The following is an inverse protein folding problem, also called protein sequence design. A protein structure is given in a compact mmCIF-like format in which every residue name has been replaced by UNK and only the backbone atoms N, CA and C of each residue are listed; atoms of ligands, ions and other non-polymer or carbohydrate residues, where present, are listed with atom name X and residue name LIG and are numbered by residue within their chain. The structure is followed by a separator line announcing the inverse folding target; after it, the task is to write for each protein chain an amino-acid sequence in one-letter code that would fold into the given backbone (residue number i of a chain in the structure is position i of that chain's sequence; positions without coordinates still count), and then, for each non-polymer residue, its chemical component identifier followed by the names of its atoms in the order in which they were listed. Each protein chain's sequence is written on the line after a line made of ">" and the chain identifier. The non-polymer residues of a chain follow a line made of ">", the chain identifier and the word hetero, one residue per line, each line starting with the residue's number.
data_IF_617708174566
#
_entry.id   IF_617708174566
#
_cell.length_a   1.000
_cell.length_b   1.000
_cell.length_c   1.000
_cell.angle_alpha   90.00
_cell.angle_beta   90.00
_cell.angle_gamma   90.00
#
_symmetry.space_group_name_H-M   'P 1'
#
loop_
_entity.id
_entity.type
_entity.pdbx_description
1 polymer ?
#
# COMPACT_ATOMS: atom_id res chain seq x y z
N UNK A 1 -52.52 8.30 58.61
CA UNK A 1 -51.48 7.66 58.03
C UNK A 1 -51.03 6.58 57.03
N UNK A 2 -50.06 7.63 55.83
CA UNK A 2 -50.31 7.33 54.64
C UNK A 2 -49.35 6.90 54.39
N UNK A 3 -49.03 5.84 53.66
CA UNK A 3 -47.89 5.00 53.55
C UNK A 3 -48.04 5.00 51.45
N UNK A 4 -46.61 5.81 51.45
CA UNK A 4 -46.28 6.43 49.87
C UNK A 4 -45.77 5.18 49.55
N UNK A 5 -45.98 4.79 48.54
CA UNK A 5 -45.43 3.44 47.89
C UNK A 5 -44.68 4.42 46.70
N UNK A 6 -42.95 4.08 46.84
CA UNK A 6 -42.36 4.61 45.99
C UNK A 6 -41.62 3.13 44.91
N UNK A 7 -42.38 3.90 43.56
CA UNK A 7 -41.66 2.41 42.65
C UNK A 7 -41.02 2.72 41.93
N UNK A 8 -39.42 2.43 42.37
CA UNK A 8 -37.90 2.47 41.39
C UNK A 8 -38.21 1.60 40.09
N UNK A 9 -38.33 2.52 39.41
CA UNK A 9 -38.19 2.29 37.57
C UNK A 9 -36.64 1.53 37.76
N UNK A 10 -36.16 0.72 37.44
CA UNK A 10 -35.35 0.08 36.73
C UNK A 10 -35.36 0.06 35.79
N UNK A 11 -34.48 0.88 35.04
CA UNK A 11 -34.84 1.19 33.48
C UNK A 11 -33.21 0.26 33.23
N UNK A 12 -32.99 -1.12 32.11
CA UNK A 12 -32.55 -2.32 31.95
C UNK A 12 -32.27 -1.85 30.53
N UNK A 13 -30.90 -1.49 30.80
CA UNK A 13 -30.12 -1.45 29.20
C UNK A 13 -29.79 -2.89 28.74
N UNK A 14 -31.28 -2.94 27.52
CA UNK A 14 -30.90 -3.73 27.04
C UNK A 14 -29.43 -3.40 26.22
N UNK A 15 -28.40 -4.03 26.23
CA UNK A 15 -27.27 -4.06 25.28
C UNK A 15 -27.76 -5.35 23.92
N UNK A 16 -28.11 -4.34 22.40
CA UNK A 16 -28.30 -5.19 21.84
C UNK A 16 -26.88 -5.66 21.24
N UNK A 17 -26.63 -7.09 20.83
CA UNK A 17 -25.64 -7.49 20.64
C UNK A 17 -25.08 -6.62 19.15
N UNK A 18 -24.01 -5.77 19.10
CA UNK A 18 -23.44 -5.64 17.34
C UNK A 18 -23.07 -6.56 16.59
N UNK A 19 -24.20 -6.41 15.28
CA UNK A 19 -23.99 -7.28 14.70
C UNK A 19 -22.58 -7.09 14.09
N UNK A 20 -21.89 -7.95 14.07
CA UNK A 20 -20.26 -8.06 13.47
C UNK A 20 -20.66 -8.75 12.09
N UNK A 21 -20.27 -7.07 11.63
CA UNK A 21 -20.57 -7.06 10.26
C UNK A 21 -19.70 -8.45 9.06
N UNK A 22 -20.21 -9.36 9.10
CA UNK A 22 -19.53 -10.81 8.47
C UNK A 22 -18.77 -9.90 7.19
N UNK A 23 -17.50 -10.02 7.21
CA UNK A 23 -16.77 -9.93 6.30
C UNK A 23 -17.15 -10.72 4.75
N UNK A 24 -17.06 -10.61 3.45
CA UNK A 24 -18.09 -11.54 2.68
C UNK A 24 -16.95 -12.81 2.84
N UNK A 25 -17.32 -13.71 2.77
CA UNK A 25 -16.50 -14.97 2.26
C UNK A 25 -16.23 -14.75 1.16
N UNK A 26 -15.41 -15.02 0.61
CA UNK A 26 -14.68 -15.11 -0.93
C UNK A 26 -15.86 -16.13 -1.83
N UNK A 27 -16.88 -15.35 -3.28
CA UNK A 27 -17.48 -16.40 -3.67
C UNK A 27 -16.64 -17.81 -3.96
N UNK A 28 -17.57 -18.92 -4.14
CA UNK A 28 -17.48 -20.16 -4.53
C UNK A 28 -16.86 -20.06 -5.78
N UNK A 29 -16.49 -20.93 -6.26
CA UNK A 29 -15.86 -20.98 -7.71
C UNK A 29 -14.39 -20.62 -7.77
N UNK A 30 -14.04 -20.98 -9.07
CA UNK A 30 -12.27 -20.85 -9.09
C UNK A 30 -11.88 -19.08 -9.00
N UNK A 31 -11.46 -19.07 -7.92
CA UNK A 31 -10.43 -17.92 -8.45
C UNK A 31 -9.77 -17.40 -9.58
N UNK A 32 -10.01 -16.50 -9.93
CA UNK A 32 -9.92 -15.83 -11.88
C UNK A 32 -8.70 -14.68 -11.40
N UNK A 33 -7.88 -14.60 -11.55
CA UNK A 33 -6.71 -13.00 -11.78
C UNK A 33 -6.60 -12.90 -13.37
N UNK A 34 -6.95 -11.63 -13.67
CA UNK A 34 -6.44 -11.08 -14.69
C UNK A 34 -6.00 -10.47 -14.83
N UNK A 35 -4.26 -10.25 -14.97
CA UNK A 35 -3.24 -9.28 -14.67
C UNK A 35 -2.47 -9.02 -15.82
N UNK A 36 -1.83 -7.35 -15.42
CA UNK A 36 -1.23 -6.60 -16.73
C UNK A 36 0.24 -6.46 -16.15
N UNK A 37 1.13 -6.36 -16.94
CA UNK A 37 2.91 -5.63 -16.36
C UNK A 37 3.33 -4.63 -17.28
N UNK A 38 3.13 -3.70 -17.04
CA UNK A 38 3.31 -2.29 -17.90
C UNK A 38 4.98 -2.85 -18.51
N UNK A 39 5.94 -3.03 -17.65
CA UNK A 39 7.27 -3.44 -17.50
C UNK A 39 7.85 -4.56 -18.91
N UNK A 40 6.90 -5.41 -18.71
CA UNK A 40 7.50 -6.33 -19.91
C UNK A 40 6.09 -6.59 -20.58
N UNK A 41 5.37 -6.01 -20.66
CA UNK A 41 4.36 -5.83 -21.99
C UNK A 41 3.45 -7.53 -21.83
N UNK A 42 3.46 -8.19 -20.51
CA UNK A 42 3.03 -9.68 -20.32
C UNK A 42 1.82 -9.70 -19.76
N UNK A 43 0.85 -10.46 -19.76
CA UNK A 43 -0.45 -10.42 -19.35
C UNK A 43 -0.86 -12.07 -19.02
N UNK A 44 -1.63 -12.03 -17.75
CA UNK A 44 -2.03 -12.93 -17.33
C UNK A 44 -3.40 -13.29 -17.00
N UNK A 45 -4.20 -14.42 -17.51
CA UNK A 45 -5.32 -14.72 -17.13
C UNK A 45 -5.70 -16.06 -17.00
N UNK A 46 -6.26 -16.67 -15.84
CA UNK A 46 -6.17 -18.35 -15.54
C UNK A 46 -6.74 -18.21 -14.29
N UNK A 47 -7.32 -19.45 -13.58
CA UNK A 47 -7.62 -19.48 -12.27
C UNK A 47 -6.51 -20.07 -11.53
N UNK A 48 -5.97 -19.60 -10.67
CA UNK A 48 -4.94 -19.62 -9.52
C UNK A 48 -5.43 -20.60 -8.70
N UNK A 49 -6.63 -21.04 -8.53
CA UNK A 49 -7.37 -21.52 -7.49
C UNK A 49 -8.58 -21.87 -7.89
N UNK A 50 -8.99 -23.33 -6.91
CA UNK A 50 -10.46 -23.49 -6.82
C UNK A 50 -10.53 -24.14 -5.36
N UNK A 51 -11.78 -24.84 -5.52
CA UNK A 51 -12.29 -25.75 -4.05
C UNK A 51 -11.43 -26.25 -3.03
N UNK A 52 -10.30 -27.18 -4.27
CA UNK A 52 -8.98 -27.64 -3.84
C UNK A 52 -8.10 -26.89 -3.22
N UNK A 53 -7.96 -25.75 -3.76
CA UNK A 53 -7.10 -25.35 -3.59
C UNK A 53 -6.25 -24.37 -4.66
N UNK A 54 -4.46 -24.19 -3.96
CA UNK A 54 -4.13 -23.59 -5.61
C UNK A 54 -3.82 -24.70 -6.48
N UNK A 55 -4.03 -23.86 -7.81
CA UNK A 55 -3.64 -24.97 -8.87
C UNK A 55 -2.26 -25.00 -9.19
N UNK A 56 -1.65 -25.90 -8.58
CA UNK A 56 -0.40 -25.77 -9.39
C UNK A 56 0.47 -25.57 -10.06
N UNK A 57 0.07 -26.09 -11.18
CA UNK A 57 0.32 -25.21 -12.75
C UNK A 57 0.09 -24.35 -12.88
N UNK A 58 -0.79 -23.65 -12.71
CA UNK A 58 -0.89 -21.91 -12.88
C UNK A 58 -0.62 -21.16 -11.61
N UNK A 59 -0.21 -21.73 -10.40
CA UNK A 59 0.89 -20.98 -9.64
C UNK A 59 2.17 -20.96 -10.25
N UNK A 60 2.94 -22.13 -11.40
CA UNK A 60 4.22 -22.41 -11.56
C UNK A 60 3.92 -20.99 -12.72
N UNK A 61 2.61 -20.69 -13.56
CA UNK A 61 2.85 -19.66 -14.67
C UNK A 61 2.75 -18.39 -13.96
N UNK A 62 2.04 -18.03 -12.31
CA UNK A 62 1.86 -16.79 -12.05
C UNK A 62 3.16 -16.43 -11.84
N UNK A 63 3.99 -17.63 -10.74
CA UNK A 63 5.30 -17.42 -10.37
C UNK A 63 6.79 -16.88 -11.30
N UNK A 64 6.52 -17.11 -13.24
CA UNK A 64 7.29 -16.91 -13.83
C UNK A 64 6.54 -15.42 -14.77
N UNK A 65 5.56 -15.28 -14.26
CA UNK A 65 4.49 -13.34 -14.43
C UNK A 65 5.28 -13.10 -13.40
N UNK A 66 4.76 -12.66 -12.55
CA UNK A 66 5.47 -12.02 -11.24
C UNK A 66 6.96 -12.27 -10.64
N UNK A 67 7.60 -12.47 -11.73
CA UNK A 67 9.20 -12.84 -11.81
C UNK A 67 9.56 -11.22 -10.98
N UNK A 68 10.59 -11.39 -10.73
CA UNK A 68 11.51 -10.08 -10.99
C UNK A 68 12.37 -9.61 -11.98
N UNK A 69 11.53 -8.66 -12.90
CA UNK A 69 11.58 -8.55 -14.33
C UNK A 69 12.91 -7.70 -14.44
N UNK A 70 14.20 -7.55 -13.51
CA UNK A 70 15.32 -6.56 -13.52
C UNK A 70 16.05 -7.77 -13.89
N UNK A 71 15.93 -9.04 -12.86
CA UNK A 71 16.93 -10.40 -13.05
C UNK A 71 16.37 -11.39 -13.73
N UNK A 72 15.48 -11.57 -14.08
CA UNK A 72 14.32 -12.49 -14.62
C UNK A 72 14.24 -13.51 -13.65
N UNK A 73 14.55 -13.43 -12.49
CA UNK A 73 14.89 -14.74 -11.50
C UNK A 73 13.12 -14.68 -11.23
N UNK A 74 12.52 -15.85 -10.69
CA UNK A 74 11.39 -16.58 -9.88
C UNK A 74 11.65 -16.70 -8.50
N UNK A 75 10.34 -17.17 -7.87
CA UNK A 75 10.07 -17.69 -6.33
C UNK A 75 8.93 -17.98 -6.64
N UNK A 76 8.70 -19.36 -5.40
CA UNK A 76 7.34 -19.73 -5.39
C UNK A 76 6.59 -18.92 -4.95
N UNK A 77 5.49 -17.64 -5.51
CA UNK A 77 4.47 -16.88 -4.83
C UNK A 77 3.49 -17.74 -3.54
N UNK A 78 3.31 -16.28 -2.93
CA UNK A 78 2.50 -16.66 -1.94
C UNK A 78 1.16 -16.57 -2.39
N UNK A 79 0.21 -17.48 -2.08
CA UNK A 79 -0.91 -17.78 -2.10
C UNK A 79 -1.93 -16.54 -1.37
N UNK A 80 -1.54 -16.49 -0.46
CA UNK A 80 -2.21 -15.52 0.93
C UNK A 80 -1.98 -14.27 -0.17
N UNK A 81 -1.17 -13.79 -0.95
CA UNK A 81 -1.09 -12.45 -1.39
C UNK A 81 -1.74 -12.50 -2.71
N UNK A 82 -1.69 -13.18 -3.46
CA UNK A 82 -3.11 -13.71 -4.69
C UNK A 82 -4.56 -13.11 -4.13
N UNK A 83 -4.77 -13.93 -2.78
CA UNK A 83 -6.13 -14.14 -1.97
C UNK A 83 -6.27 -12.33 -1.89
N UNK A 84 -5.45 -11.62 -1.40
CA UNK A 84 -5.71 -10.78 -1.15
C UNK A 84 -5.71 -9.50 -1.57
N UNK A 85 -5.20 -9.42 -3.10
CA UNK A 85 -5.16 -9.08 -4.46
C UNK A 85 -6.73 -9.11 -5.03
N UNK A 86 -7.04 -10.64 -5.58
CA UNK A 86 -8.63 -10.90 -5.43
C UNK A 86 -9.62 -10.73 -4.55
N UNK A 87 -9.21 -10.28 -3.15
CA UNK A 87 -10.12 -9.95 -2.22
C UNK A 87 -10.51 -8.56 -3.17
N UNK A 88 -9.28 -7.51 -3.00
CA UNK A 88 -9.64 -6.26 -3.29
C UNK A 88 -10.27 -6.04 -4.83
N UNK A 89 -9.72 -6.44 -5.77
CA UNK A 89 -10.38 -6.22 -6.88
C UNK A 89 -11.87 -6.68 -7.15
N UNK A 90 -12.50 -7.64 -6.53
CA UNK A 90 -13.73 -8.20 -6.13
C UNK A 90 -14.49 -6.84 -5.38
N UNK A 91 -14.00 -6.41 -4.38
CA UNK A 91 -14.39 -5.29 -3.48
C UNK A 91 -15.00 -3.93 -4.38
N UNK A 92 -13.60 -3.75 -5.27
CA UNK A 92 -13.57 -2.72 -6.12
C UNK A 92 -14.01 -3.01 -7.40
N UNK A 93 -14.91 -4.12 -7.67
CA UNK A 93 -15.15 -4.25 -8.94
C UNK A 93 -14.35 -4.47 -10.25
N UNK A 94 -13.13 -4.57 -10.02
CA UNK A 94 -12.20 -4.44 -11.04
C UNK A 94 -11.68 -5.90 -11.47
N UNK A 95 -11.94 -6.09 -12.76
CA UNK A 95 -11.87 -7.38 -13.39
C UNK A 95 -10.15 -7.46 -14.07
N UNK A 96 -9.84 -6.78 -13.91
CA UNK A 96 -7.84 -6.30 -14.37
C UNK A 96 -7.34 -5.79 -13.22
N UNK A 97 -6.29 -6.07 -13.06
CA UNK A 97 -5.16 -5.42 -12.12
C UNK A 97 -3.76 -5.07 -12.88
N UNK A 98 -3.44 -4.05 -13.15
CA UNK A 98 -2.07 -3.78 -13.08
C UNK A 98 -0.95 -4.33 -12.58
N UNK A 99 0.21 -4.78 -12.53
CA UNK A 99 1.33 -5.50 -11.60
C UNK A 99 2.29 -4.47 -11.41
N UNK A 100 2.51 -3.62 -11.15
CA UNK A 100 4.04 -2.71 -11.48
C UNK A 100 5.16 -3.24 -10.47
N UNK A 101 4.80 -4.03 -9.56
CA UNK A 101 6.10 -4.87 -8.96
C UNK A 101 5.87 -5.83 -8.14
N UNK A 102 6.15 -6.96 -8.36
CA UNK A 102 5.84 -8.15 -7.46
C UNK A 102 7.10 -8.95 -7.41
N UNK A 103 7.94 -9.81 -7.19
CA UNK A 103 8.87 -10.37 -6.61
C UNK A 103 10.08 -9.77 -7.14
N UNK A 104 11.25 -9.36 -5.96
CA UNK A 104 12.84 -8.94 -6.25
C UNK A 104 13.56 -9.66 -5.63
N UNK A 105 14.20 -10.04 -6.49
CA UNK A 105 15.63 -10.37 -5.83
C UNK A 105 16.19 -9.65 -4.59
N UNK A 106 17.02 -9.63 -3.78
CA UNK A 106 17.82 -9.61 -2.48
C UNK A 106 18.51 -8.44 -3.53
N UNK A 107 19.23 -8.41 -4.32
CA UNK A 107 20.32 -7.75 -4.86
C UNK A 107 19.17 -6.44 -5.21
N UNK A 108 18.21 -6.70 -6.29
CA UNK A 108 16.92 -6.38 -6.91
C UNK A 108 16.58 -4.89 -5.89
N UNK A 109 16.23 -5.33 -4.76
CA UNK A 109 16.08 -4.71 -3.57
C UNK A 109 16.80 -3.68 -3.50
N UNK A 110 18.13 -3.98 -2.83
CA UNK A 110 19.29 -2.91 -2.59
C UNK A 110 19.62 -2.16 -3.85
N UNK A 111 19.44 -2.90 -4.86
CA UNK A 111 19.42 -1.37 -5.61
C UNK A 111 18.13 -0.35 -5.77
N UNK A 112 17.33 -0.98 -5.56
CA UNK A 112 15.95 -0.05 -5.50
C UNK A 112 16.16 1.02 -4.10
N UNK A 113 16.47 -0.22 -3.16
CA UNK A 113 16.29 0.94 -1.94
C UNK A 113 17.96 2.11 -2.19
N UNK A 114 18.61 1.57 -2.79
CA UNK A 114 19.63 2.75 -2.69
C UNK A 114 19.41 4.15 -3.80
N UNK A 115 18.71 3.66 -4.62
CA UNK A 115 18.10 4.43 -5.87
C UNK A 115 16.48 4.90 -5.86
N UNK A 116 15.80 4.58 -5.23
CA UNK A 116 14.55 4.79 -4.69
C UNK A 116 14.22 4.90 -3.49
N UNK A 117 13.60 6.45 -3.03
CA UNK A 117 12.87 6.39 -1.72
C UNK A 117 11.75 5.50 -1.51
N UNK A 118 11.86 5.26 0.00
CA UNK A 118 10.68 4.22 0.54
C UNK A 118 10.35 3.04 0.18
N UNK A 119 11.81 2.23 -0.66
CA UNK A 119 12.11 0.97 -0.64
C UNK A 119 12.30 0.39 1.04
N UNK A 120 11.56 -0.24 1.34
CA UNK A 120 12.65 -1.54 3.17
C UNK A 120 13.66 -1.85 2.58
N UNK A 121 14.67 -2.23 2.82
CA UNK A 121 15.40 -3.20 3.22
C UNK A 121 15.18 -4.67 3.19
N UNK A 122 14.10 -4.93 4.29
CA UNK A 122 13.09 -6.27 4.80
C UNK A 122 12.02 -6.04 3.84
N UNK A 123 11.72 -5.52 2.26
CA UNK A 123 10.94 -6.09 1.88
C UNK A 123 9.72 -7.21 1.71
N UNK A 124 8.39 -7.60 1.63
CA UNK A 124 7.54 -8.34 1.01
C UNK A 124 7.95 -8.80 -0.06
N UNK A 125 8.43 -8.07 -0.70
CA UNK A 125 8.86 -8.18 -2.49
C UNK A 125 10.28 -9.72 -2.04
N UNK A 126 10.87 -9.41 -1.18
CA UNK A 126 11.96 -10.51 -1.58
C UNK A 126 11.69 -11.95 -0.87
N UNK A 127 10.07 -11.92 -0.41
CA UNK A 127 9.90 -13.34 0.09
C UNK A 127 8.23 -13.67 -1.07
N UNK A 128 8.02 -13.10 -2.48
CA UNK A 128 7.59 -13.41 -2.71
C UNK A 128 6.43 -13.16 -2.08
N UNK A 129 5.93 -12.14 -1.46
CA UNK A 129 5.06 -11.80 -0.35
C UNK A 129 3.66 -10.61 -0.81
N UNK A 130 4.31 -9.69 -1.59
CA UNK A 130 3.66 -8.14 -2.05
C UNK A 130 3.85 -8.12 -3.48
N UNK A 131 2.81 -7.23 -3.89
CA UNK A 131 2.65 -6.82 -5.04
C UNK A 131 2.59 -5.61 -4.45
N UNK A 132 2.80 -4.45 -5.61
CA UNK A 132 2.49 -3.34 -6.18
C UNK A 132 1.39 -2.80 -7.33
N UNK A 133 0.24 -2.49 -7.05
CA UNK A 133 -0.78 -2.65 -7.79
C UNK A 133 -1.45 -1.30 -8.11
N UNK A 134 -1.80 -1.01 -9.48
CA UNK A 134 -2.21 0.14 -9.89
C UNK A 134 -3.76 -0.24 -10.35
N UNK A 135 -4.87 0.36 -9.63
CA UNK A 135 -6.71 0.50 -9.93
C UNK A 135 -6.91 1.42 -10.38
N UNK A 136 -5.95 2.10 -11.19
CA UNK A 136 -6.54 3.80 -11.78
C UNK A 136 -7.77 4.28 -10.96
N UNK A 137 -8.31 5.03 -11.60
CA UNK A 137 -9.86 5.57 -11.05
C UNK A 137 -9.95 5.12 -9.79
N UNK A 138 -10.27 3.38 -9.34
CA UNK A 138 -10.68 3.09 -8.20
C UNK A 138 -9.47 3.24 -7.03
N UNK A 139 -7.89 3.71 -7.62
CA UNK A 139 -7.09 3.80 -6.54
C UNK A 139 -7.15 3.53 -4.76
N UNK A 140 -7.93 4.60 -4.57
CA UNK A 140 -8.86 5.15 -3.42
C UNK A 140 -9.07 4.21 -2.73
N UNK A 141 -10.16 3.81 -3.34
CA UNK A 141 -11.23 2.90 -3.11
C UNK A 141 -10.66 1.20 -2.56
N UNK A 142 -9.71 0.93 -3.90
CA UNK A 142 -8.90 0.10 -3.27
C UNK A 142 -8.37 -0.17 -2.39
N UNK A 143 -7.03 0.66 -1.61
CA UNK A 143 -6.57 1.03 -0.42
C UNK A 143 -7.31 0.93 0.67
N UNK A 144 -8.86 1.77 0.67
CA UNK A 144 -9.69 1.56 1.84
C UNK A 144 -10.25 -0.11 1.66
N UNK A 145 -10.34 -0.37 0.62
CA UNK A 145 -11.12 -1.75 0.78
C UNK A 145 -9.79 -2.88 1.57
N UNK A 146 -8.36 -2.66 0.81
CA UNK A 146 -7.42 -3.19 1.55
C UNK A 146 -6.91 -3.14 3.15
N UNK A 147 -7.41 -2.06 3.49
CA UNK A 147 -7.04 -1.81 4.85
C UNK A 147 -7.91 -1.92 5.55
N UNK A 148 -9.41 -1.64 5.31
CA UNK A 148 -10.44 -2.51 6.41
C UNK A 148 -10.27 -4.27 6.11
N UNK A 149 -9.33 -4.74 5.29
CA UNK A 149 -9.62 -6.66 5.08
C UNK A 149 -8.35 -7.24 6.29
N UNK A 150 -7.71 -6.10 7.03
CA UNK A 150 -6.64 -6.54 7.92
C UNK A 150 -6.01 -7.64 7.69
N UNK A 151 -5.51 -7.86 6.04
CA UNK A 151 -4.90 -9.19 5.69
C UNK A 151 -3.13 -9.31 5.80
N UNK A 152 -2.75 -8.11 5.66
CA UNK A 152 -1.34 -7.79 5.64
C UNK A 152 -0.79 -6.03 5.20
N UNK A 153 0.09 -6.37 5.15
CA UNK A 153 0.61 -4.93 4.81
C UNK A 153 -0.25 -4.16 3.87
N UNK A 154 -0.12 -2.58 3.80
CA UNK A 154 -0.73 -1.93 2.99
C UNK A 154 -0.12 -0.37 2.69
N UNK A 155 0.37 -0.11 1.70
CA UNK A 155 1.19 1.13 1.19
C UNK A 155 -0.20 1.65 0.37
N UNK A 156 0.25 3.23 0.73
CA UNK A 156 -0.40 4.24 0.16
C UNK A 156 0.53 5.07 -0.75
N UNK A 157 0.47 5.00 -2.13
CA UNK A 157 1.61 5.54 -2.85
C UNK A 157 0.98 6.32 -3.59
N UNK A 158 -0.63 7.66 -3.58
CA UNK A 158 -0.82 8.15 -4.91
C UNK A 158 -0.27 8.75 -5.85
N UNK A 159 0.87 9.68 -5.38
CA UNK A 159 1.57 10.40 -6.30
C UNK A 159 2.33 9.45 -7.56
N UNK A 160 2.19 8.06 -6.79
CA UNK A 160 3.06 6.79 -7.72
C UNK A 160 2.06 6.46 -8.53
N UNK A 161 0.48 6.63 -7.96
CA UNK A 161 -0.54 6.32 -8.70
C UNK A 161 -0.78 4.34 -8.71
N UNK A 162 0.00 4.12 -7.22
CA UNK A 162 -0.16 2.45 -6.63
C UNK A 162 -0.27 2.50 -5.32
N UNK A 163 -0.92 1.13 -5.00
CA UNK A 163 -0.96 0.71 -3.88
C UNK A 163 0.09 -0.45 -3.54
N UNK A 164 0.74 -0.64 -2.44
CA UNK A 164 1.29 -2.03 -1.79
C UNK A 164 0.50 -2.60 -1.37
N UNK A 165 0.39 -4.12 -1.47
CA UNK A 165 -0.06 -4.94 -0.37
C UNK A 165 0.63 -5.99 -0.14
N UNK A 166 0.44 -6.86 0.93
CA UNK A 166 1.25 -7.98 1.15
C UNK A 166 0.51 -8.78 2.30
N UNK A 167 1.21 -9.80 2.31
CA UNK A 167 0.69 -11.13 2.77
C UNK A 167 1.36 -11.12 4.37
N UNK A 168 2.16 -10.18 4.86
CA UNK A 168 2.84 -9.89 6.17
C UNK A 168 2.07 -9.36 7.02
N UNK A 169 2.52 -9.43 8.35
CA UNK A 169 1.91 -8.46 9.48
C UNK A 169 0.93 -7.37 9.21
N UNK A 170 -0.36 -7.23 9.62
CA UNK A 170 -0.95 -6.21 9.49
C UNK A 170 -0.02 -4.58 9.64
N UNK A 171 0.11 -3.93 8.58
CA UNK A 171 0.33 -2.49 9.11
C UNK A 171 -0.29 -1.85 7.93
N UNK A 172 -0.27 -0.35 7.83
CA UNK A 172 -0.33 0.52 7.23
C UNK A 172 0.10 1.72 7.36
N UNK A 173 0.70 2.61 6.22
CA UNK A 173 1.66 3.46 5.67
C UNK A 173 1.06 4.42 4.43
N UNK A 174 1.79 5.46 4.83
CA UNK A 174 1.16 6.42 3.81
C UNK A 174 2.53 6.81 2.93
N UNK A 175 2.62 7.27 1.42
CA UNK A 175 3.70 8.21 1.04
C UNK A 175 3.16 9.02 0.03
N UNK A 176 1.82 9.49 0.45
CA UNK A 176 1.26 10.65 0.11
C UNK A 176 2.83 11.88 0.15
N UNK A 177 2.49 13.04 -0.14
CA UNK A 177 3.56 14.20 0.18
C UNK A 177 3.32 14.67 1.60
N UNK A 178 2.61 14.34 2.57
CA UNK A 178 2.37 14.34 4.01
C UNK A 178 3.24 13.37 4.76
N UNK A 179 3.03 11.84 4.00
CA UNK A 179 3.64 10.75 4.60
C UNK A 179 5.11 11.10 4.16
N UNK A 180 5.34 11.06 3.15
CA UNK A 180 6.70 11.43 3.24
C UNK A 180 7.73 12.39 3.88
N UNK A 181 7.07 13.78 3.95
CA UNK A 181 6.95 14.81 4.93
C UNK A 181 7.57 14.12 5.95
N UNK A 182 6.92 13.43 6.89
CA UNK A 182 6.65 12.89 8.43
C UNK A 182 7.93 11.99 8.38
N UNK A 183 8.22 11.10 7.29
CA UNK A 183 9.06 10.00 7.37
C UNK A 183 10.18 10.57 7.18
N UNK A 184 10.68 11.25 6.21
CA UNK A 184 12.13 12.16 5.96
C UNK A 184 12.42 12.78 7.05
N UNK A 185 11.73 14.02 7.50
CA UNK A 185 12.01 15.56 8.23
C UNK A 185 11.68 14.91 9.84
N UNK A 186 11.43 13.63 10.52
CA UNK A 186 11.09 13.42 11.77
C UNK A 186 9.81 14.74 12.37
N UNK A 187 8.83 14.99 11.32
CA UNK A 187 7.45 15.40 12.10
C UNK A 187 7.38 16.82 11.13
N UNK A 188 8.31 17.26 11.05
CA UNK A 188 8.37 18.30 9.84
C UNK A 188 7.62 18.72 8.98
N UNK A 189 6.47 19.91 8.66
CA UNK A 189 6.05 20.13 7.64
C UNK A 189 6.43 20.19 6.22
N UNK A 190 6.33 19.67 5.35
CA UNK A 190 6.47 20.14 3.82
C UNK A 190 5.19 20.23 3.02
N UNK A 191 5.68 21.94 2.20
CA UNK A 191 4.89 22.29 1.48
C UNK A 191 5.19 23.36 0.83
N UNK A 192 4.77 23.16 -0.45
CA UNK A 192 4.97 24.00 -1.37
C UNK A 192 4.40 25.07 -1.40
N UNK A 193 4.78 26.73 -1.61
CA UNK A 193 4.01 27.65 -0.72
C UNK A 193 3.23 28.05 -2.78
N UNK A 194 2.31 29.25 -2.57
CA UNK A 194 1.41 29.71 -3.65
C UNK A 194 3.12 29.75 -4.84
N UNK A 195 4.10 30.19 -4.69
CA UNK A 195 5.01 30.47 -5.56
C UNK A 195 5.93 29.19 -5.94
N UNK A 196 5.42 28.11 -5.53
CA UNK A 196 5.98 26.99 -6.15
C UNK A 196 7.44 26.67 -5.45
N UNK A 197 8.04 27.50 -4.41
CA UNK A 197 8.90 27.60 -3.34
C UNK A 197 8.68 26.15 -1.94
N UNK A 198 9.49 25.07 -2.50
CA UNK A 198 9.82 24.17 -1.09
C UNK A 198 9.80 24.84 0.09
N UNK A 199 9.01 24.57 1.39
CA UNK A 199 8.84 25.00 2.51
C UNK A 199 9.08 23.92 3.48
N UNK A 200 9.71 23.71 4.03
CA UNK A 200 9.98 23.27 5.42
C UNK A 200 10.33 23.33 6.38
N UNK A 201 8.65 23.82 7.21
CA UNK A 201 8.13 24.31 8.90
C UNK A 201 8.91 23.17 9.64
N UNK A 202 8.93 23.65 10.56
CA UNK A 202 9.40 22.80 12.14
C UNK A 202 7.87 22.72 12.86
N UNK A 203 8.09 21.17 12.56
CA UNK A 203 6.77 20.83 13.56
C UNK A 203 7.20 21.03 14.78
N UNK A 204 6.68 21.54 16.14
CA UNK A 204 6.84 22.24 17.33
C UNK A 204 7.69 22.63 17.78
N UNK A 205 8.98 22.87 17.03
CA UNK A 205 10.43 23.14 17.10
C UNK A 205 10.69 24.80 16.73
N UNK A 206 11.55 25.27 17.97
CA UNK A 206 11.81 26.94 17.46
C UNK A 206 12.31 27.04 16.09
N UNK A 207 12.56 27.11 15.01
CA UNK A 207 13.10 26.76 14.19
C UNK A 207 12.62 28.16 13.07
N UNK A 208 13.23 28.85 12.24
CA UNK A 208 12.50 29.69 11.02
C UNK A 208 12.81 28.89 9.82
N UNK A 209 11.36 28.58 8.93
CA UNK A 209 10.87 27.71 7.59
C UNK A 209 12.39 27.83 6.72
N UNK A 210 12.97 26.70 6.33
CA UNK A 210 13.76 26.35 5.38
C UNK A 210 13.09 26.96 3.87
N UNK A 211 13.29 27.83 3.32
CA UNK A 211 13.01 27.85 1.90
C UNK A 211 13.85 27.35 0.59
N UNK A 212 13.22 26.83 0.12
CA UNK A 212 14.29 26.55 -1.45
C UNK A 212 13.69 26.57 -2.55
N UNK A 213 13.90 27.61 -3.51
CA UNK A 213 14.21 27.84 -5.04
C UNK A 213 12.71 28.80 -5.13
N UNK A 214 12.32 29.32 -6.29
CA UNK A 214 11.61 30.29 -7.05
C UNK A 214 11.37 29.93 -8.22
N UNK A 215 10.19 29.73 -8.55
CA UNK A 215 9.92 29.76 -10.09
C UNK A 215 8.60 29.46 -10.45
N UNK A 216 8.37 28.97 -11.68
CA UNK A 216 6.48 28.56 -11.74
C UNK A 216 6.45 27.09 -10.77
N UNK A 217 4.98 26.82 -10.42
CA UNK A 217 4.82 25.93 -9.82
C UNK A 217 5.24 24.03 -9.72
N UNK A 218 5.91 23.78 -9.51
CA UNK A 218 6.87 22.71 -10.05
C UNK A 218 5.46 21.18 -10.13
N UNK A 219 5.95 20.77 -11.42
CA UNK A 219 4.99 19.85 -11.62
C UNK A 219 5.00 18.56 -10.24
N UNK A 220 4.10 17.52 -10.14
CA UNK A 220 4.22 16.50 -9.30
C UNK A 220 5.80 15.56 -9.29
N UNK A 221 5.99 15.59 -10.52
CA UNK A 221 7.11 14.41 -11.23
C UNK A 221 8.37 15.25 -10.86
N UNK A 222 8.25 17.00 -10.80
CA UNK A 222 9.45 17.71 -10.39
C UNK A 222 9.81 17.92 -9.17
N UNK A 223 8.06 17.81 -8.23
CA UNK A 223 8.21 17.60 -6.82
C UNK A 223 8.23 16.59 -6.32
N UNK A 224 8.26 14.92 -6.91
CA UNK A 224 8.98 14.00 -5.99
C UNK A 224 10.67 13.85 -6.51
N UNK A 225 10.78 14.59 -7.55
CA UNK A 225 12.35 14.07 -7.78
C UNK A 225 13.31 15.33 -6.81
N UNK A 226 12.90 16.49 -6.53
CA UNK A 226 13.64 17.40 -5.19
C UNK A 226 13.28 16.30 -4.35
N UNK A 227 12.23 16.10 -3.49
CA UNK A 227 11.85 15.38 -2.24
C UNK A 227 13.00 14.34 -2.15
N UNK A 228 13.01 13.15 -3.06
CA UNK A 228 14.29 12.42 -3.45
C UNK A 228 15.72 12.94 -3.11
N UNK A 229 16.11 13.83 -3.85
CA UNK A 229 17.42 14.34 -3.81
C UNK A 229 17.35 15.08 -2.20
N UNK A 230 16.58 15.69 -1.85
CA UNK A 230 16.96 16.35 -0.12
C UNK A 230 16.93 14.90 0.52
N UNK A 231 16.36 14.02 0.56
CA UNK A 231 16.02 12.71 1.37
C UNK A 231 16.98 11.96 1.49
N UNK A 232 17.60 11.77 -0.15
CA UNK A 232 19.10 11.32 0.07
C UNK A 232 20.37 12.00 0.22
N UNK A 233 20.72 13.59 0.39
CA UNK A 233 21.55 14.18 1.20
C UNK A 233 21.22 14.18 2.47
N UNK A 234 20.05 14.52 3.15
CA UNK A 234 19.80 14.12 4.60
C UNK A 234 20.33 12.91 5.18
N UNK A 235 20.06 11.35 4.28
CA UNK A 235 20.27 10.61 4.87
C UNK A 235 21.85 10.36 4.53
N UNK A 236 22.36 10.72 3.58
CA UNK A 236 23.81 10.29 3.52
C UNK A 236 24.62 11.74 4.53
N UNK A 237 23.85 12.44 4.82
CA UNK A 237 24.30 13.60 6.06
C UNK A 237 24.38 13.01 7.57
N UNK A 238 23.45 12.24 7.89
CA UNK A 238 23.26 11.68 8.80
C UNK A 238 24.26 10.34 9.37
N UNK A 239 25.00 9.51 8.63
CA UNK A 239 25.57 8.23 8.23
C UNK A 239 26.73 8.16 7.74
N UNK A 240 27.25 9.46 8.17
CA UNK A 240 28.72 9.94 7.99
C UNK A 240 29.08 10.67 9.27
#
# INVERSE_FOLDING_TARGET
>A
MDRRLLLSIIAGSVMLPGMARAVPSAPPGPWRLKLSNPHTGETFDGAYRDDNGPIATVMSDLSVFLRDFHSGATIAYDVAALDFLYSVMGVTGQTEAQILSAYRTRETNEMLARTTFGVAENSQHIYGKALDVHFGSKLAEAMQAARGMKRGGVGWYPNSGFIHIDSGPVRNWDLDDTGLGRLLFDGREIHFNDKGELVISAGHGHGPPLMIGGGRPPTVRERMARLHQLARAEFLARHH
#
